data_IF_636522596157
#
_entry.id   IF_636522596157
#
_cell.length_a   1.000
_cell.length_b   1.000
_cell.length_c   1.000
_cell.angle_alpha   90.00
_cell.angle_beta   90.00
_cell.angle_gamma   90.00
#
_symmetry.space_group_name_H-M   'P 1'
#
loop_
_entity.id
_entity.type
_entity.pdbx_description
1 polymer ?
#
# COMPACT_ATOMS: atom_id res chain seq x y z
N UNK A 1 -7.59 5.05 18.06
CA UNK A 1 -8.46 6.35 17.65
C UNK A 1 -8.11 6.93 19.51
N UNK A 2 -8.45 6.42 20.48
CA UNK A 2 -8.39 6.82 21.70
C UNK A 2 -7.23 7.74 22.08
N UNK A 3 -5.53 7.13 21.57
CA UNK A 3 -4.50 7.86 21.85
C UNK A 3 -4.77 9.62 21.00
N UNK A 4 -5.06 9.11 19.77
CA UNK A 4 -5.15 10.77 19.43
C UNK A 4 -6.29 11.60 19.66
N UNK A 5 -7.39 11.14 20.68
CA UNK A 5 -8.36 11.92 21.12
C UNK A 5 -7.78 12.91 22.55
N UNK A 6 -6.70 11.88 23.39
CA UNK A 6 -6.36 12.53 24.67
C UNK A 6 -5.40 13.36 24.29
N UNK A 7 -3.84 13.30 23.32
CA UNK A 7 -2.43 13.05 22.73
C UNK A 7 -2.54 13.83 21.45
N UNK A 8 -3.33 14.14 20.43
CA UNK A 8 -3.47 14.25 19.30
C UNK A 8 -2.33 15.33 19.01
N UNK A 9 -2.29 16.48 19.52
CA UNK A 9 -1.46 17.80 19.67
C UNK A 9 0.18 17.23 19.75
N UNK A 10 -0.06 16.10 20.81
CA UNK A 10 1.67 15.47 21.04
C UNK A 10 1.88 14.58 19.87
N UNK A 11 0.91 13.91 19.41
CA UNK A 11 1.55 12.88 18.63
C UNK A 11 1.90 13.49 17.21
N UNK A 12 0.34 14.15 16.77
CA UNK A 12 0.40 14.95 15.57
C UNK A 12 0.69 16.15 15.31
N UNK A 13 1.47 17.20 15.96
CA UNK A 13 1.72 18.24 15.79
C UNK A 13 0.08 19.66 16.19
N UNK A 14 0.67 20.55 16.12
CA UNK A 14 -0.28 21.49 16.76
C UNK A 14 -1.76 21.87 16.18
N UNK A 15 -1.43 21.33 14.69
CA UNK A 15 -2.60 21.55 13.64
C UNK A 15 -3.64 20.28 14.05
N UNK A 16 -3.24 19.54 14.58
CA UNK A 16 -4.03 17.99 14.66
C UNK A 16 -5.34 18.71 15.23
N UNK A 17 -6.58 18.33 14.26
CA UNK A 17 -8.28 18.09 14.89
C UNK A 17 -8.49 16.72 15.53
N UNK A 18 -9.48 16.96 17.08
CA UNK A 18 -9.20 15.69 17.69
C UNK A 18 -10.08 14.71 17.34
N UNK A 19 -10.92 15.19 16.06
CA UNK A 19 -12.06 13.92 15.71
C UNK A 19 -11.48 13.51 14.10
N UNK A 20 -10.20 13.68 14.01
CA UNK A 20 -9.60 13.39 12.56
C UNK A 20 -9.10 11.80 12.87
N UNK A 21 -9.13 10.95 12.26
CA UNK A 21 -8.70 9.81 11.99
C UNK A 21 -6.97 9.57 11.80
N UNK A 22 -6.61 8.55 12.06
CA UNK A 22 -4.96 8.57 12.01
C UNK A 22 -4.93 8.85 10.95
N UNK A 23 -4.16 9.31 9.20
CA UNK A 23 -4.47 9.70 8.45
C UNK A 23 -4.16 8.00 7.58
N UNK A 24 -3.64 7.20 7.65
CA UNK A 24 -2.89 6.09 7.15
C UNK A 24 -3.21 4.93 7.82
N UNK A 25 -3.22 3.86 7.03
CA UNK A 25 -3.29 2.35 7.72
C UNK A 25 -2.07 1.79 7.54
N UNK A 26 -1.18 0.73 8.35
CA UNK A 26 -0.32 -0.24 8.12
C UNK A 26 -0.50 -1.18 8.06
N UNK A 27 -0.33 -2.33 6.79
CA UNK A 27 -0.54 -4.15 6.89
C UNK A 27 0.00 -4.58 6.94
N UNK A 28 0.40 -5.67 7.20
CA UNK A 28 1.29 -6.96 6.77
C UNK A 28 0.20 -7.97 5.86
N UNK A 29 0.58 -8.16 4.81
CA UNK A 29 -0.21 -9.19 4.18
C UNK A 29 1.08 -10.11 3.73
N UNK A 30 0.39 -11.19 4.68
CA UNK A 30 0.41 -12.52 4.15
C UNK A 30 0.09 -13.31 2.94
N UNK A 31 0.41 -13.30 1.71
CA UNK A 31 -0.65 -13.84 0.55
C UNK A 31 -0.37 -15.26 0.10
N UNK A 32 -1.31 -15.98 0.65
CA UNK A 32 -1.19 -17.84 0.51
C UNK A 32 -1.79 -17.81 -0.46
N UNK A 33 -3.13 -17.11 -0.84
CA UNK A 33 -3.33 -17.24 -2.05
C UNK A 33 -3.70 -15.74 -2.97
N UNK A 34 -3.80 -16.24 -4.33
CA UNK A 34 -4.19 -14.81 -5.26
C UNK A 34 -5.30 -13.67 -4.49
N UNK A 35 -5.18 -12.86 -3.90
CA UNK A 35 -6.16 -11.62 -4.08
C UNK A 35 -6.96 -11.37 -5.31
N UNK A 36 -8.25 -10.61 -5.07
CA UNK A 36 -8.94 -10.15 -6.04
C UNK A 36 -8.57 -9.09 -6.64
N UNK A 37 -8.60 -9.48 -8.14
CA UNK A 37 -8.56 -7.51 -9.20
C UNK A 37 -9.27 -6.79 -8.59
N UNK A 38 -8.86 -5.76 -8.13
CA UNK A 38 -9.86 -4.50 -7.59
C UNK A 38 -9.14 -3.39 -7.59
N UNK A 39 -10.00 -2.21 -7.69
CA UNK A 39 -9.80 -0.65 -7.84
C UNK A 39 -10.31 -0.47 -6.48
N UNK A 40 -9.41 1.20 -6.03
CA UNK A 40 -9.75 2.02 -5.10
C UNK A 40 -10.50 3.24 -6.19
N UNK A 41 -11.54 3.87 -5.80
CA UNK A 41 -11.96 5.08 -6.16
C UNK A 41 -10.94 6.32 -6.12
N UNK A 42 -11.02 7.03 -7.54
CA UNK A 42 -10.05 8.15 -7.43
C UNK A 42 -11.02 9.13 -6.59
N UNK A 43 -10.32 10.25 -5.99
CA UNK A 43 -10.85 11.42 -5.09
C UNK A 43 -12.08 11.86 -6.06
N UNK A 44 -12.06 11.59 -7.58
CA UNK A 44 -12.97 12.85 -7.99
C UNK A 44 -14.54 12.07 -8.13
N UNK A 45 -14.48 10.78 -8.53
CA UNK A 45 -15.67 10.10 -8.26
C UNK A 45 -16.03 9.67 -6.74
N UNK A 46 -14.97 9.17 -5.83
CA UNK A 46 -15.78 8.22 -4.60
C UNK A 46 -16.45 8.61 -4.16
N UNK A 47 -17.33 10.27 -3.57
CA UNK A 47 -18.16 10.48 -3.10
C UNK A 47 -19.30 10.64 -3.56
N UNK A 48 -19.44 9.88 -4.78
CA UNK A 48 -19.91 9.81 -5.53
C UNK A 48 -21.14 8.22 -5.73
N UNK A 49 -20.00 7.36 -5.32
CA UNK A 49 -20.02 5.84 -4.98
C UNK A 49 -20.31 5.86 -3.77
N UNK A 50 -20.33 6.84 -3.11
CA UNK A 50 -20.77 6.53 -1.27
C UNK A 50 -19.15 6.24 -0.99
N UNK A 51 -17.65 6.30 -1.25
CA UNK A 51 -16.50 5.70 -1.22
C UNK A 51 -15.50 6.83 -0.48
N UNK A 52 -14.66 6.58 -0.30
CA UNK A 52 -13.70 7.06 -0.18
C UNK A 52 -12.16 6.77 -0.71
N UNK A 53 -11.25 7.68 -1.09
CA UNK A 53 -10.40 7.38 -1.77
C UNK A 53 -9.48 6.44 -1.21
N UNK A 54 -8.44 5.60 -2.21
CA UNK A 54 -7.56 5.00 -1.29
C UNK A 54 -6.27 4.98 -2.26
N UNK A 55 -5.17 5.84 -2.26
CA UNK A 55 -3.95 5.57 -2.82
C UNK A 55 -3.13 4.75 -1.72
N UNK A 56 -2.08 3.83 -2.57
CA UNK A 56 -1.86 2.58 -1.09
C UNK A 56 -0.25 2.73 -2.10
N UNK A 57 1.27 1.89 -1.31
CA UNK A 57 2.10 1.48 -1.64
C UNK A 57 2.32 0.42 -1.17
N UNK A 58 2.93 -0.35 -1.68
CA UNK A 58 3.49 -1.98 -1.55
C UNK A 58 4.67 -1.97 -1.61
N UNK A 59 5.19 -2.54 -0.64
CA UNK A 59 6.89 -3.00 -0.54
C UNK A 59 7.10 -4.62 -0.14
N UNK A 60 7.62 -5.25 -1.11
CA UNK A 60 7.65 -6.46 -0.94
C UNK A 60 9.31 -6.72 0.24
N UNK A 61 8.04 -6.93 1.05
CA UNK A 61 9.19 -8.23 2.17
C UNK A 61 10.13 -9.43 1.71
N UNK A 62 8.98 -10.28 1.13
CA UNK A 62 9.55 -11.67 1.23
C UNK A 62 8.76 -12.03 -0.25
N UNK A 63 9.09 -12.97 -0.56
CA UNK A 63 8.43 -13.69 -1.76
C UNK A 63 8.86 -15.41 -1.91
N UNK A 64 7.90 -16.04 -2.53
CA UNK A 64 7.79 -17.75 -2.66
C UNK A 64 8.80 -17.64 -4.10
N UNK A 65 9.15 -18.69 -4.46
CA UNK A 65 9.13 -18.76 -5.96
C UNK A 65 7.73 -18.07 -6.61
N UNK A 66 8.04 -17.78 -7.96
CA UNK A 66 6.76 -17.13 -8.95
C UNK A 66 5.81 -15.84 -8.46
N UNK A 67 6.43 -15.67 -6.99
CA UNK A 67 5.31 -14.62 -7.34
C UNK A 67 5.54 -13.16 -7.81
N UNK A 68 4.36 -12.61 -7.94
CA UNK A 68 4.19 -11.76 -8.67
C UNK A 68 3.04 -10.58 -8.39
N UNK A 69 3.02 -9.88 -8.86
CA UNK A 69 1.90 -8.38 -8.70
C UNK A 69 1.36 -8.26 -10.15
N UNK A 70 -0.03 -8.15 -10.15
CA UNK A 70 -1.01 -7.38 -11.36
C UNK A 70 -1.14 -5.88 -11.18
N UNK A 71 -0.24 -5.08 -11.55
CA UNK A 71 -1.06 -3.88 -11.10
C UNK A 71 -0.70 -3.40 -13.01
N UNK A 72 -2.26 -2.10 -13.29
CA UNK A 72 -2.43 -1.79 -14.46
C UNK A 72 -2.82 -2.72 -15.41
N UNK A 73 -2.91 -1.72 -16.04
CA UNK A 73 -3.28 -2.70 -17.49
C UNK A 73 -2.12 -3.03 -18.54
N UNK A 74 -2.12 -3.85 -19.60
CA UNK A 74 -1.19 -4.43 -20.83
C UNK A 74 -1.78 -3.13 -21.43
N UNK A 75 -0.92 -2.78 -22.32
CA UNK A 75 -0.78 -1.36 -23.43
C UNK A 75 -1.76 -1.84 -24.28
N UNK A 76 -2.15 -0.83 -25.03
CA UNK A 76 -3.39 -0.46 -26.05
C UNK A 76 -4.81 -1.33 -25.39
N UNK A 77 -4.74 -1.85 -24.29
CA UNK A 77 -6.24 -2.45 -23.72
C UNK A 77 -7.19 -1.33 -23.48
N UNK A 78 -8.77 -1.14 -24.41
CA UNK A 78 -9.79 -0.13 -24.30
C UNK A 78 -10.47 -0.50 -23.31
N UNK A 79 -11.13 0.21 -22.46
CA UNK A 79 -12.08 0.04 -21.86
C UNK A 79 -13.34 -1.09 -22.21
N UNK A 80 -14.14 -0.83 -23.86
CA UNK A 80 -14.25 -1.67 -24.25
C UNK A 80 -14.01 -3.00 -23.95
N UNK A 81 -13.21 -3.09 -24.55
CA UNK A 81 -11.76 -4.64 -24.73
C UNK A 81 -12.04 -4.92 -23.44
N UNK A 82 -11.83 -4.66 -22.57
CA UNK A 82 -11.59 -4.95 -21.31
C UNK A 82 -13.36 -5.41 -20.16
N UNK A 83 -14.18 -4.53 -21.04
CA UNK A 83 -15.54 -4.96 -20.64
C UNK A 83 -16.03 -6.56 -20.98
N UNK A 84 -15.19 -6.97 -22.09
CA UNK A 84 -15.43 -7.76 -23.50
C UNK A 84 -14.93 -9.25 -22.57
N UNK A 85 -13.83 -8.99 -22.33
CA UNK A 85 -12.78 -9.64 -21.54
C UNK A 85 -13.48 -10.17 -20.27
N UNK A 86 -13.86 -9.29 -19.31
CA UNK A 86 -14.38 -9.70 -17.66
C UNK A 86 -16.08 -10.62 -18.35
N UNK A 87 -16.80 -9.93 -19.36
CA UNK A 87 -17.96 -10.70 -19.71
C UNK A 87 -17.23 -12.39 -19.86
N UNK A 88 -16.61 -12.91 -20.76
CA UNK A 88 -15.98 -13.79 -21.47
C UNK A 88 -14.91 -14.64 -20.40
N UNK A 89 -14.85 -14.42 -18.68
CA UNK A 89 -14.06 -14.37 -17.64
C UNK A 89 -12.03 -14.24 -18.17
N UNK A 90 -11.83 -13.52 -19.53
CA UNK A 90 -10.67 -13.63 -19.61
C UNK A 90 -9.80 -12.33 -19.15
N UNK A 91 -10.25 -11.78 -18.23
CA UNK A 91 -9.19 -10.86 -18.17
C UNK A 91 -7.86 -10.31 -17.93
N UNK A 92 -7.27 -11.93 -17.71
CA UNK A 92 -5.58 -11.78 -17.57
C UNK A 92 -5.14 -11.71 -18.75
N UNK A 93 -5.98 -11.85 -19.70
CA UNK A 93 -5.32 -11.10 -21.00
C UNK A 93 -5.27 -9.44 -20.75
N UNK A 94 -5.73 -8.68 -20.22
CA UNK A 94 -6.65 -7.33 -19.83
C UNK A 94 -5.22 -6.60 -18.71
N UNK A 95 -4.94 -7.60 -18.58
CA UNK A 95 -3.82 -6.62 -16.65
C UNK A 95 -2.66 -7.15 -16.85
N UNK A 96 -1.94 -6.15 -16.81
CA UNK A 96 0.10 -6.08 -16.52
C UNK A 96 0.44 -6.81 -15.48
N UNK A 97 0.82 -7.84 -15.52
CA UNK A 97 1.07 -8.95 -14.74
C UNK A 97 2.84 -9.31 -14.46
N UNK A 98 3.67 -8.81 -13.56
CA UNK A 98 5.21 -8.91 -13.69
C UNK A 98 5.81 -9.18 -12.22
N UNK A 99 6.40 -10.42 -12.36
CA UNK A 99 7.24 -11.28 -11.56
C UNK A 99 7.87 -9.76 -10.16
N UNK A 100 8.03 -10.05 -9.24
CA UNK A 100 8.90 -9.48 -7.83
C UNK A 100 9.88 -10.17 -7.16
N UNK A 101 10.73 -9.29 -6.23
CA UNK A 101 11.76 -9.89 -5.44
C UNK A 101 11.72 -8.91 -4.51
N UNK A 102 11.79 -9.59 -3.05
CA UNK A 102 11.95 -9.20 -1.83
C UNK A 102 13.36 -7.86 -2.25
N UNK A 103 12.27 -5.84 -1.54
CA UNK A 103 12.53 -4.78 -1.82
C UNK A 103 12.46 -3.63 -2.94
N UNK A 104 11.43 -5.13 -3.74
CA UNK A 104 10.52 -4.10 -4.75
C UNK A 104 9.80 -3.08 -4.25
N UNK A 105 8.94 -2.01 -4.61
CA UNK A 105 8.65 -1.15 -4.07
C UNK A 105 7.76 -0.59 -5.30
N UNK A 106 5.61 -0.56 -5.40
CA UNK A 106 5.22 0.22 -6.26
C UNK A 106 4.29 1.06 -5.70
N UNK A 107 3.89 2.03 -6.05
CA UNK A 107 2.76 3.12 -5.52
C UNK A 107 1.41 2.53 -6.50
N UNK A 108 0.72 2.44 -5.71
CA UNK A 108 -1.31 1.99 -6.54
C UNK A 108 -2.13 3.25 -5.97
N UNK A 109 -1.75 3.72 -7.17
CA UNK A 109 -2.79 5.13 -6.91
C UNK A 109 -4.15 5.06 -7.04
N UNK A 110 -4.94 5.58 -6.31
CA UNK A 110 -6.15 5.60 -6.45
C UNK A 110 -6.49 5.25 -8.08
N UNK A 111 -7.84 4.68 -8.69
CA UNK A 111 -8.00 4.30 -9.82
C UNK A 111 -6.96 3.13 -10.58
N UNK A 112 -6.10 2.94 -10.39
CA UNK A 112 -5.01 1.63 -10.66
C UNK A 112 -5.58 0.14 -10.86
N UNK A 113 -5.89 -0.18 -11.66
CA UNK A 113 -6.28 -1.58 -11.31
C UNK A 113 -4.74 -2.74 -10.71
N UNK A 114 -5.81 -3.29 -9.46
CA UNK A 114 -4.50 -4.42 -9.17
C UNK A 114 -4.83 -5.49 -8.54
N UNK A 115 -4.07 -6.52 -8.11
CA UNK A 115 -4.11 -7.74 -7.22
C UNK A 115 -2.45 -7.68 -7.19
N UNK A 116 -3.11 -8.69 -5.93
CA UNK A 116 -1.98 -9.24 -5.60
C UNK A 116 -1.49 -11.01 -5.42
N UNK A 117 -0.50 -11.57 -6.33
CA UNK A 117 -0.18 -13.31 -6.36
C UNK A 117 0.02 -13.69 -5.23
N UNK A 118 -0.19 -14.66 -4.81
CA UNK A 118 -0.17 -16.19 -3.90
C UNK A 118 1.79 -15.76 -3.76
N UNK A 119 1.72 -16.30 -2.82
CA UNK A 119 3.47 -16.00 -2.16
C UNK A 119 3.99 -14.87 -1.83
N UNK A 120 3.31 -13.72 -1.89
CA UNK A 120 4.02 -12.58 -1.52
C UNK A 120 4.06 -12.10 0.19
N UNK A 121 4.75 -11.62 0.96
CA UNK A 121 5.04 -10.79 2.29
C UNK A 121 4.91 -9.58 1.93
N UNK A 122 3.99 -8.50 1.56
CA UNK A 122 3.80 -7.37 1.30
C UNK A 122 3.50 -6.16 2.59
N UNK A 123 4.38 -5.38 2.98
CA UNK A 123 4.10 -3.91 3.79
C UNK A 123 3.13 -3.14 2.70
N UNK A 124 2.06 -3.14 3.32
CA UNK A 124 0.80 -1.76 2.82
C UNK A 124 0.92 -0.68 3.25
N UNK A 125 1.35 0.62 3.10
CA UNK A 125 1.02 1.71 3.36
C UNK A 125 -0.18 2.20 2.99
N UNK A 126 -1.09 2.58 3.19
CA UNK A 126 -2.61 2.92 2.64
C UNK A 126 -3.15 4.12 3.10
N UNK A 127 -3.90 5.44 2.62
CA UNK A 127 -4.47 5.91 3.25
C UNK A 127 -6.09 5.29 4.16
N UNK A 128 -6.16 5.69 5.13
CA UNK A 128 -7.24 5.21 5.93
C UNK A 128 -8.63 5.30 5.85
N UNK A 129 -8.54 4.29 4.44
CA UNK A 129 -10.14 3.81 4.09
C UNK A 129 -10.13 2.61 3.65
N UNK A 130 -11.43 1.85 3.38
CA UNK A 130 -11.11 0.65 3.44
C UNK A 130 -12.68 0.47 2.22
N UNK A 131 -12.32 1.22 1.61
CA UNK A 131 -12.97 1.38 0.12
C UNK A 131 -12.35 0.38 -0.93
N UNK A 132 -13.07 -0.89 -0.94
CA UNK A 132 -12.67 -1.50 -2.78
C UNK A 132 -13.45 -1.89 -3.15
N UNK A 133 -13.38 -1.83 -4.79
CA UNK A 133 -14.04 -2.13 -5.75
C UNK A 133 -13.62 -3.49 -6.35
N UNK A 134 -14.43 -4.89 -6.31
CA UNK A 134 -13.97 -5.82 -6.66
C UNK A 134 -14.41 -5.68 -8.14
N UNK A 135 -14.00 -6.34 -9.10
CA UNK A 135 -13.69 -6.18 -10.47
C UNK A 135 -13.86 -8.02 -10.78
N UNK A 136 -12.98 -8.60 -10.27
CA UNK A 136 -13.03 -9.99 -10.57
C UNK A 136 -12.50 -10.79 -9.19
N UNK A 137 -12.71 -12.15 -9.06
CA UNK A 137 -12.73 -12.79 -8.43
C UNK A 137 -12.10 -13.95 -8.08
N UNK A 138 -11.78 -14.45 -9.63
CA UNK A 138 -11.23 -15.61 -9.60
C UNK A 138 -11.90 -17.08 -9.61
N UNK A 139 -13.64 -16.63 -9.58
CA UNK A 139 -14.39 -17.60 -9.27
C UNK A 139 -14.05 -18.25 -8.00
N UNK A 140 -13.68 -18.05 -6.96
CA UNK A 140 -12.92 -18.30 -5.93
C UNK A 140 -14.54 -17.92 -4.96
N UNK A 141 -14.95 -18.76 -3.95
CA UNK A 141 -15.77 -18.75 -3.00
C UNK A 141 -15.51 -18.28 -0.99
N UNK A 142 -16.27 -17.59 -0.72
CA UNK A 142 -16.14 -17.46 0.81
C UNK A 142 -15.92 -18.83 1.64
N UNK A 143 -15.74 -18.40 2.98
CA UNK A 143 -15.70 -19.13 4.20
C UNK A 143 -17.24 -20.00 4.04
N UNK A 144 -18.13 -19.34 3.79
CA UNK A 144 -19.79 -18.98 4.08
C UNK A 144 -20.16 -20.52 2.23
N UNK A 145 -19.05 -20.38 1.38
CA UNK A 145 -19.17 -21.45 0.38
C UNK A 145 -19.59 -20.06 -0.81
N UNK A 146 -20.22 -19.57 -0.71
CA UNK A 146 -20.87 -17.93 -1.37
C UNK A 146 -19.88 -17.35 -2.29
N UNK A 147 -19.80 -16.89 -3.73
CA UNK A 147 -19.10 -15.85 -4.30
C UNK A 147 -19.33 -14.59 -3.56
N UNK A 148 -18.00 -13.99 -3.50
CA UNK A 148 -17.74 -12.80 -3.06
C UNK A 148 -18.51 -11.78 -3.84
N UNK A 149 -19.04 -11.08 -3.27
CA UNK A 149 -19.58 -9.85 -4.13
C UNK A 149 -18.87 -9.00 -4.72
N UNK A 150 -19.53 -8.81 -6.10
CA UNK A 150 -18.29 -8.02 -7.37
C UNK A 150 -19.22 -6.31 -7.23
N UNK A 151 -18.35 -5.69 -7.88
CA UNK A 151 -18.75 -4.00 -7.76
C UNK A 151 -18.30 -3.89 -9.46
N UNK A 152 -19.19 -4.13 -10.48
CA UNK A 152 -18.50 -4.00 -11.55
C UNK A 152 -18.52 -2.88 -12.07
N UNK A 153 -19.84 -2.48 -11.72
CA UNK A 153 -20.26 -0.58 -12.31
C UNK A 153 -19.23 0.13 -11.67
N UNK A 154 -19.02 -0.02 -10.75
CA UNK A 154 -18.51 1.04 -9.61
C UNK A 154 -17.10 0.51 -10.40
N UNK A 155 -16.87 -0.17 -10.29
CA UNK A 155 -15.33 -0.73 -10.51
C UNK A 155 -14.49 -0.06 -12.40
N UNK A 156 -16.07 0.05 -12.83
CA UNK A 156 -16.14 0.59 -14.67
C UNK A 156 -15.59 2.08 -14.23
N UNK A 157 -16.13 2.96 -13.36
CA UNK A 157 -15.87 4.58 -13.33
C UNK A 157 -14.92 4.92 -12.53
N UNK A 158 -14.15 4.09 -11.83
CA UNK A 158 -12.67 4.17 -11.31
C UNK A 158 -11.48 3.58 -12.11
N UNK A 159 -11.22 2.58 -12.96
CA UNK A 159 -10.40 2.09 -13.61
C UNK A 159 -9.95 3.27 -14.33
N UNK A 160 -9.23 3.72 -14.45
CA UNK A 160 -8.06 4.73 -15.09
C UNK A 160 -7.47 3.48 -16.71
N UNK A 161 -8.12 4.11 -17.41
CA UNK A 161 -7.82 3.08 -18.95
C UNK A 161 -6.47 3.67 -19.58
N UNK A 162 -5.89 4.72 -18.37
CA UNK A 162 -4.69 4.96 -19.63
C UNK A 162 -3.50 4.28 -18.55
N UNK A 163 -3.52 3.85 -17.93
CA UNK A 163 -2.81 3.58 -16.36
C UNK A 163 -1.68 1.86 -17.45
N UNK A 164 -1.05 1.84 -18.46
CA UNK A 164 -0.62 0.88 -19.43
C UNK A 164 0.87 0.86 -18.11
N UNK A 165 1.04 -0.78 -18.06
CA UNK A 165 2.36 -1.41 -17.52
C UNK A 165 3.29 -0.50 -16.72
N UNK A 166 2.61 0.22 -15.63
CA UNK A 166 3.29 0.48 -14.28
C UNK A 166 4.77 -0.56 -13.78
N UNK A 167 5.73 -0.39 -13.92
CA UNK A 167 7.21 -0.99 -13.39
C UNK A 167 7.00 -0.31 -11.94
N UNK A 168 7.42 -1.42 -11.03
CA UNK A 168 7.77 -1.46 -9.52
C UNK A 168 9.57 -0.68 -9.28
N UNK A 169 9.70 0.53 -8.16
CA UNK A 169 11.27 0.80 -8.23
C UNK A 169 11.54 -0.51 -7.59
N UNK A 170 12.68 -1.02 -8.32
CA UNK A 170 13.85 -2.39 -8.13
C UNK A 170 15.25 -1.71 -7.02
N UNK A 171 14.75 -2.37 -6.00
CA UNK A 171 16.39 -2.44 -5.34
C UNK A 171 17.76 -2.59 -6.44
N UNK A 172 18.49 -1.67 -6.10
CA UNK A 172 19.90 -1.68 -6.57
C UNK A 172 20.86 -1.86 -5.42
N UNK A 173 21.91 -2.91 -5.57
CA UNK A 173 22.32 -3.29 -4.35
C UNK A 173 23.65 -2.37 -4.18
N UNK A 174 23.70 -0.94 -4.48
CA UNK A 174 24.75 -0.33 -4.32
C UNK A 174 24.15 0.91 -3.26
N UNK A 175 22.82 0.97 -2.61
CA UNK A 175 22.61 2.00 -1.89
C UNK A 175 23.17 2.24 -0.53
N UNK A 176 23.50 2.83 0.10
CA UNK A 176 23.89 3.52 1.51
C UNK A 176 22.80 4.42 2.00
N UNK A 177 22.10 5.16 0.75
CA UNK A 177 21.50 6.58 1.18
C UNK A 177 19.89 5.98 1.13
N UNK A 178 19.34 7.50 1.85
CA UNK A 178 18.29 6.87 1.91
C UNK A 178 17.32 6.99 0.63
N UNK A 179 16.11 6.27 0.51
CA UNK A 179 15.64 6.26 -1.20
C UNK A 179 14.11 6.43 -0.84
N UNK A 180 13.85 7.45 -1.71
CA UNK A 180 12.63 7.83 -1.44
C UNK A 180 11.78 6.58 -2.40
N UNK A 181 10.72 5.85 -1.68
CA UNK A 181 9.53 4.81 -2.61
C UNK A 181 8.22 5.13 -2.85
N UNK A 182 7.82 5.74 -2.13
CA UNK A 182 6.30 7.03 -2.84
C UNK A 182 6.55 8.21 -2.61
N UNK A 183 6.15 9.42 -2.65
CA UNK A 183 6.10 10.81 -2.44
C UNK A 183 4.71 11.30 -3.16
N UNK A 184 3.44 11.30 -2.35
CA UNK A 184 2.02 11.61 -3.16
C UNK A 184 2.06 12.66 -2.00
N UNK A 185 0.45 12.67 -2.58
CA UNK A 185 0.03 13.83 -1.57
C UNK A 185 -0.45 13.32 -0.49
N UNK A 186 -0.81 12.28 0.04
CA UNK A 186 -1.67 11.45 1.04
C UNK A 186 -0.05 10.96 2.31
N UNK A 187 1.13 10.34 1.74
CA UNK A 187 2.64 9.89 2.60
C UNK A 187 3.55 10.29 1.63
N UNK A 188 4.34 10.05 2.12
CA UNK A 188 5.84 10.29 1.82
C UNK A 188 6.38 8.51 2.63
N UNK A 189 6.88 7.69 1.34
CA UNK A 189 7.39 6.81 2.36
C UNK A 189 9.37 6.91 1.73
N UNK A 190 10.19 6.73 2.56
CA UNK A 190 11.62 6.56 2.56
C UNK A 190 12.09 4.67 3.41
N UNK A 191 12.68 4.50 2.56
CA UNK A 191 14.04 3.23 3.11
C UNK A 191 15.30 3.73 3.35
N UNK A 192 15.59 2.88 4.46
CA UNK A 192 17.02 3.64 4.86
C UNK A 192 17.65 2.46 5.50
N UNK A 193 18.84 1.79 4.58
CA UNK A 193 19.31 0.60 4.92
C UNK A 193 20.39 1.11 5.74
N UNK A 194 20.93 0.76 7.07
CA UNK A 194 21.62 1.11 8.34
C UNK A 194 22.20 0.22 8.52
N UNK A 195 24.01 0.24 7.80
CA UNK A 195 25.01 -0.48 8.77
C UNK A 195 24.98 -0.90 10.05
N UNK A 196 25.44 -2.19 10.83
CA UNK A 196 25.80 -2.26 12.31
C UNK A 196 26.53 -0.90 12.52
N UNK A 197 26.17 -0.28 13.57
CA UNK A 197 26.60 0.89 14.53
C UNK A 197 26.25 2.50 14.18
N UNK A 198 25.28 2.18 13.12
CA UNK A 198 24.89 3.50 12.19
C UNK A 198 23.65 4.38 13.19
N UNK A 199 24.24 5.85 13.29
CA UNK A 199 22.69 5.93 13.68
C UNK A 199 22.08 6.68 12.98
N UNK A 200 20.80 7.14 13.03
CA UNK A 200 20.08 8.11 12.38
C UNK A 200 19.06 8.81 13.62
N UNK A 201 18.75 9.92 13.30
CA UNK A 201 18.06 11.30 14.14
C UNK A 201 16.52 11.69 13.77
N UNK A 202 15.88 11.84 14.74
CA UNK A 202 14.69 12.66 14.04
C UNK A 202 14.33 13.88 15.34
N UNK A 203 14.60 14.61 14.66
CA UNK A 203 13.84 16.20 15.08
C UNK A 203 12.75 16.42 15.25
N UNK A 204 12.24 16.77 16.98
CA UNK A 204 11.36 17.39 16.83
C UNK A 204 10.37 18.19 16.40
N UNK A 205 9.17 18.50 16.37
CA UNK A 205 8.83 19.82 15.92
C UNK A 205 8.59 19.64 13.98
N UNK A 206 9.01 19.08 13.28
CA UNK A 206 8.60 18.89 12.14
C UNK A 206 7.35 18.19 11.49
N UNK A 207 7.44 16.57 11.85
CA UNK A 207 6.17 16.42 11.54
C UNK A 207 6.45 14.67 12.26
N UNK A 208 5.23 13.95 12.48
CA UNK A 208 5.22 12.52 12.64
C UNK A 208 5.78 11.29 11.70
N UNK A 209 6.15 10.43 12.51
CA UNK A 209 7.00 9.35 11.42
C UNK A 209 6.25 8.27 11.96
N UNK A 210 6.07 7.52 10.82
CA UNK A 210 5.87 5.62 11.04
C UNK A 210 7.23 5.00 10.76
N UNK A 211 7.75 4.26 11.65
CA UNK A 211 8.96 3.31 11.74
C UNK A 211 8.84 2.10 11.33
N UNK A 212 8.95 1.47 10.24
CA UNK A 212 8.85 0.05 10.27
C UNK A 212 10.00 -0.85 10.10
N UNK A 213 10.36 -2.05 10.51
CA UNK A 213 11.55 -2.63 10.61
C UNK A 213 11.06 -3.80 9.56
N UNK A 214 11.53 -3.73 8.46
CA UNK A 214 11.65 -4.62 7.46
C UNK A 214 12.75 -5.20 8.19
N UNK A 215 13.98 -5.62 8.23
CA UNK A 215 14.90 -6.26 8.81
C UNK A 215 15.59 -5.83 9.24
N UNK A 216 16.63 -6.75 10.38
CA UNK A 216 17.11 -6.40 11.70
C UNK A 216 16.26 -6.08 12.75
N UNK A 217 17.51 -4.86 13.62
CA UNK A 217 17.05 -4.39 14.66
C UNK A 217 17.55 -2.68 14.67
N UNK A 218 16.85 -2.00 15.37
CA UNK A 218 17.15 -1.04 16.13
C UNK A 218 17.36 -0.31 17.43
N UNK A 219 17.57 0.03 18.14
CA UNK A 219 17.40 0.35 19.36
C UNK A 219 17.62 2.09 19.65
N UNK A 220 16.59 1.98 20.43
CA UNK A 220 16.21 3.82 20.60
C UNK A 220 17.29 4.32 21.81
N UNK A 221 18.39 5.02 21.65
CA UNK A 221 19.31 5.45 22.57
C UNK A 221 18.68 6.28 23.74
N UNK A 222 17.65 6.42 23.51
CA UNK A 222 17.39 7.31 25.19
C UNK A 222 16.28 6.21 26.15
N UNK A 223 15.55 5.20 25.08
CA UNK A 223 14.94 4.31 26.43
C UNK A 223 15.77 3.14 26.21
N UNK A 224 16.90 3.36 25.58
CA UNK A 224 17.32 1.30 25.60
C UNK A 224 15.96 0.61 24.65
N UNK A 225 15.05 0.79 24.18
CA UNK A 225 13.83 -0.02 23.58
C UNK A 225 14.80 -0.62 22.33
N UNK A 226 14.40 -2.01 22.41
CA UNK A 226 15.21 -2.40 21.04
C UNK A 226 13.49 -2.36 20.29
N UNK A 227 13.70 -2.31 18.94
CA UNK A 227 12.48 -2.24 17.72
C UNK A 227 12.99 -3.76 16.89
N UNK A 228 12.30 -4.66 16.45
CA UNK A 228 12.93 -5.75 15.67
C UNK A 228 11.68 -5.71 14.51
N UNK A 229 12.31 -6.76 13.44
CA UNK A 229 11.91 -7.11 12.67
C UNK A 229 9.71 -6.96 12.69
N UNK A 230 9.18 -6.47 11.72
CA UNK A 230 7.84 -6.42 11.94
C UNK A 230 7.44 -5.53 13.35
N UNK A 231 8.07 -4.95 13.61
CA UNK A 231 7.49 -3.78 14.48
C UNK A 231 7.15 -2.56 13.70
N UNK A 232 6.33 -1.96 14.53
CA UNK A 232 5.71 -0.66 13.99
C UNK A 232 5.56 0.52 14.51
N UNK A 233 6.40 1.98 15.15
CA UNK A 233 6.36 2.46 15.87
C UNK A 233 6.00 3.70 15.23
N UNK A 234 4.89 4.36 16.54
CA UNK A 234 4.75 5.75 15.77
C UNK A 234 5.84 6.86 16.55
N UNK A 235 6.89 7.60 15.57
CA UNK A 235 7.69 8.58 16.37
C UNK A 235 6.71 9.97 16.50
N UNK A 236 6.72 10.42 17.99
CA UNK A 236 5.49 11.77 17.82
C UNK A 236 6.51 12.44 17.16
N UNK A 237 5.21 14.04 16.99
CA UNK A 237 5.73 14.84 16.38
C UNK A 237 6.66 15.92 17.49
N UNK A 238 6.18 15.72 18.80
CA UNK A 238 6.99 16.29 19.91
C UNK A 238 8.04 16.17 20.67
N UNK A 239 8.58 14.76 20.17
CA UNK A 239 9.85 13.75 20.22
C UNK A 239 10.60 13.73 19.27
N UNK A 240 12.63 13.73 20.28
CA UNK A 240 13.25 13.76 19.16
C UNK A 240 13.71 12.22 19.20
N UNK A 241 14.23 11.43 18.38
CA UNK A 241 14.62 10.42 18.42
C UNK A 241 16.39 10.30 17.54
#
# INVERSE_FOLDING_TARGET
>A
NQALMEHGTFLMGPGWKKNRPFPVLVKWLDCQQRLSLQVHPPASVASELGGEPKTENWYVAATEPDASLIVGLKDGVSKEYFKEALHEERLEECVHKFDVQPGDSILVESGRLHAIDAGNLILEIQQNSDTTYRVYDWGRVGLDGQPRQLHVEESMQCIDFNDFEPTPQRESESVTSPKVLADCKEFRITRHNLLTGHEMSFEAGIQPRLLHIVEGQLQDKASGSVIVRGDNVLLPYSVSF
#
